data_IF_246083367280
#
_entry.id   IF_246083367280
#
_cell.length_a   1.000
_cell.length_b   1.000
_cell.length_c   1.000
_cell.angle_alpha   90.00
_cell.angle_beta   90.00
_cell.angle_gamma   90.00
#
_symmetry.space_group_name_H-M   'P 1'
#
loop_
_entity.id
_entity.type
_entity.pdbx_description
1 polymer ?
#
# COMPACT_ATOMS: atom_id res chain seq x y z
N UNK A 1 16.02 -1.46 -34.18
CA UNK A 1 16.82 -2.29 -32.77
C UNK A 1 16.38 -2.25 -31.64
N UNK A 2 14.69 -1.83 -30.94
CA UNK A 2 14.26 -2.47 -29.54
C UNK A 2 13.32 -3.27 -29.91
N UNK A 3 13.16 -4.10 -30.82
CA UNK A 3 12.11 -5.43 -31.03
C UNK A 3 12.33 -6.35 -29.82
N UNK A 4 13.51 -7.05 -29.31
CA UNK A 4 13.53 -8.04 -28.48
C UNK A 4 14.01 -7.53 -26.66
N UNK A 5 14.03 -6.40 -26.04
CA UNK A 5 14.11 -5.78 -24.82
C UNK A 5 13.03 -5.83 -24.09
N UNK A 6 11.46 -5.84 -25.34
CA UNK A 6 10.25 -5.56 -24.57
C UNK A 6 9.99 -6.74 -23.57
N UNK A 7 10.23 -8.09 -23.60
CA UNK A 7 9.95 -9.03 -22.48
C UNK A 7 10.94 -8.68 -21.24
N UNK A 8 12.21 -8.28 -21.37
CA UNK A 8 13.70 -7.68 -20.32
C UNK A 8 13.04 -6.93 -19.57
N UNK A 9 12.48 -5.54 -20.24
CA UNK A 9 11.60 -4.74 -19.85
C UNK A 9 10.31 -4.77 -18.70
N UNK A 10 9.46 -5.44 -19.26
CA UNK A 10 8.51 -6.13 -18.37
C UNK A 10 8.62 -6.98 -17.36
N UNK A 11 9.54 -8.09 -17.45
CA UNK A 11 10.16 -8.57 -16.11
C UNK A 11 10.88 -7.70 -15.20
N UNK A 12 11.21 -6.57 -15.66
CA UNK A 12 12.12 -5.80 -14.84
C UNK A 12 10.97 -4.81 -13.70
N UNK A 13 10.06 -4.44 -14.52
CA UNK A 13 9.06 -3.04 -14.15
C UNK A 13 7.98 -4.24 -13.63
N UNK A 14 7.54 -5.42 -13.64
CA UNK A 14 6.79 -6.66 -12.90
C UNK A 14 7.56 -7.07 -11.60
N UNK A 15 9.10 -7.03 -11.54
CA UNK A 15 9.64 -6.98 -10.82
C UNK A 15 9.40 -5.96 -9.45
N UNK A 16 9.69 -4.86 -9.94
CA UNK A 16 9.37 -3.53 -9.64
C UNK A 16 8.28 -3.36 -8.91
N UNK A 17 7.03 -3.91 -9.61
CA UNK A 17 5.77 -3.60 -9.31
C UNK A 17 5.28 -4.54 -8.11
N UNK A 18 6.11 -5.77 -8.23
CA UNK A 18 6.11 -6.48 -6.84
C UNK A 18 6.62 -5.92 -5.84
N UNK A 19 7.82 -5.79 -5.75
CA UNK A 19 8.19 -4.82 -4.98
C UNK A 19 7.85 -3.44 -4.06
N UNK A 20 6.76 -3.32 -4.95
CA UNK A 20 6.41 -1.76 -4.39
C UNK A 20 4.58 -2.61 -3.34
N UNK A 21 4.72 -3.43 -3.82
CA UNK A 21 3.49 -4.23 -3.24
C UNK A 21 3.69 -3.98 -1.73
N UNK A 22 4.64 -4.16 -1.47
CA UNK A 22 5.58 -4.11 0.07
C UNK A 22 4.92 -2.93 0.74
N UNK A 23 5.15 -1.41 -0.06
CA UNK A 23 5.31 -0.33 0.48
C UNK A 23 3.42 0.58 0.23
N UNK A 24 2.96 0.00 -0.87
CA UNK A 24 1.56 0.81 -0.79
C UNK A 24 0.54 -0.23 -0.38
N UNK A 25 1.04 -1.24 0.62
CA UNK A 25 0.36 -2.11 1.28
C UNK A 25 -0.99 -1.35 2.29
N UNK A 26 -2.54 -1.41 2.41
CA UNK A 26 -2.98 -0.12 2.58
C UNK A 26 -2.98 -0.55 4.49
N UNK A 27 -3.09 -1.55 5.14
CA UNK A 27 -3.27 -1.96 6.38
C UNK A 27 -2.00 -2.15 7.08
N UNK A 28 -1.39 -1.33 7.83
CA UNK A 28 -0.49 -1.05 8.22
C UNK A 28 -0.10 -0.53 9.36
N UNK A 29 -0.06 -1.65 10.73
CA UNK A 29 -0.15 -1.24 11.95
C UNK A 29 1.36 -0.04 12.63
N UNK A 30 1.13 0.89 12.71
CA UNK A 30 2.15 1.17 13.74
C UNK A 30 2.71 0.14 15.24
N UNK A 31 3.51 -0.19 15.21
CA UNK A 31 3.75 -1.20 16.50
C UNK A 31 4.79 -0.08 17.52
N UNK A 32 5.86 0.58 16.84
CA UNK A 32 6.99 1.79 17.76
C UNK A 32 6.14 3.16 17.44
N UNK A 33 6.08 3.90 18.15
CA UNK A 33 6.00 5.44 17.93
C UNK A 33 6.75 6.13 19.07
N UNK A 34 7.81 7.51 18.47
CA UNK A 34 8.45 8.57 19.56
C UNK A 34 7.26 9.84 19.86
N UNK A 35 6.62 9.92 21.43
CA UNK A 35 6.39 10.91 21.63
C UNK A 35 7.30 12.06 21.46
N UNK A 36 7.08 13.14 20.65
CA UNK A 36 8.30 13.95 20.28
C UNK A 36 8.09 15.13 21.79
N UNK A 37 7.12 15.20 22.42
CA UNK A 37 6.91 15.94 23.84
C UNK A 37 7.78 15.03 25.02
N UNK A 38 7.39 13.84 25.16
CA UNK A 38 8.16 13.03 26.51
C UNK A 38 9.61 12.70 26.12
N UNK A 39 9.92 12.09 24.61
CA UNK A 39 10.95 11.76 24.25
C UNK A 39 11.23 10.21 24.46
N UNK A 40 9.98 9.67 25.00
CA UNK A 40 9.61 8.15 25.14
C UNK A 40 9.24 7.33 23.77
N UNK A 41 9.77 6.43 23.48
CA UNK A 41 9.35 5.49 22.33
C UNK A 41 8.23 4.46 22.97
N UNK A 42 7.26 4.98 22.65
CA UNK A 42 6.05 3.68 23.06
C UNK A 42 5.36 2.30 22.18
N UNK A 43 5.61 1.53 22.58
CA UNK A 43 5.57 0.32 21.73
C UNK A 43 4.28 -0.54 22.36
N UNK A 44 3.47 -0.13 20.62
CA UNK A 44 1.59 -1.20 21.11
C UNK A 44 0.96 -0.19 20.70
N UNK A 45 -0.33 -0.65 20.20
CA UNK A 45 -1.32 0.26 19.93
C UNK A 45 -2.38 1.04 20.86
N UNK A 46 -2.00 0.40 22.32
CA UNK A 46 -2.73 0.89 23.60
C UNK A 46 -2.71 2.41 23.49
N UNK A 47 -2.13 2.63 22.87
CA UNK A 47 -2.05 4.26 23.59
C UNK A 47 -1.79 5.03 22.14
N UNK A 48 -2.00 4.63 20.72
CA UNK A 48 -1.70 5.44 18.96
C UNK A 48 -3.25 6.20 19.30
N UNK A 49 -4.34 5.54 20.01
CA UNK A 49 -5.80 6.70 19.46
C UNK A 49 -5.84 7.90 20.50
N UNK A 50 -4.82 7.73 21.60
CA UNK A 50 -5.44 8.88 22.40
C UNK A 50 -4.00 9.78 22.35
N UNK A 51 -2.97 9.78 21.58
CA UNK A 51 -2.19 10.82 21.91
C UNK A 51 -2.22 12.05 20.20
N UNK A 52 -2.32 13.09 20.68
CA UNK A 52 -2.15 13.95 19.47
C UNK A 52 -0.79 13.30 18.66
N UNK A 53 -2.28 13.26 16.72
CA UNK A 53 -1.30 13.04 15.21
C UNK A 53 0.35 13.70 15.32
N UNK A 54 -0.03 15.14 16.26
CA UNK A 54 0.85 15.77 15.72
C UNK A 54 2.34 15.93 16.04
N UNK A 55 2.24 14.97 17.32
CA UNK A 55 3.66 14.78 18.25
C UNK A 55 4.40 13.68 17.89
N UNK A 56 3.72 12.51 17.07
CA UNK A 56 4.07 11.15 17.23
C UNK A 56 5.21 11.30 15.94
N UNK A 57 6.04 10.23 15.65
CA UNK A 57 6.94 9.79 15.12
C UNK A 57 6.77 8.45 14.92
N UNK A 58 6.47 7.69 14.02
CA UNK A 58 5.78 6.24 13.33
C UNK A 58 7.50 5.98 13.23
N UNK A 59 7.84 5.31 13.95
CA UNK A 59 9.58 4.48 14.15
C UNK A 59 9.18 2.96 13.72
N UNK A 60 8.17 2.40 13.46
CA UNK A 60 7.81 0.88 12.90
C UNK A 60 7.07 0.52 12.85
N UNK A 61 6.75 0.11 11.60
CA UNK A 61 5.01 -0.30 11.71
C UNK A 61 5.20 -1.96 10.99
N UNK A 62 4.07 -2.67 10.93
CA UNK A 62 3.46 -4.45 10.66
C UNK A 62 2.76 -4.34 9.94
N UNK A 63 3.23 -4.91 8.83
CA UNK A 63 2.14 -4.93 7.77
C UNK A 63 0.81 -5.95 8.39
N UNK A 64 -0.20 -6.62 8.30
CA UNK A 64 -1.08 -6.72 8.63
C UNK A 64 -2.69 -7.12 7.32
N UNK A 65 -2.78 -8.36 7.99
CA UNK A 65 -4.29 -8.47 6.82
C UNK A 65 -4.78 -7.95 7.36
N UNK A 66 -6.28 -7.10 6.28
CA UNK A 66 -7.56 -6.42 6.84
C UNK A 66 -8.36 -7.39 7.57
N UNK A 67 -8.36 -8.08 8.11
CA UNK A 67 -8.80 -8.95 9.28
C UNK A 67 -8.20 -8.84 10.73
N UNK A 68 -7.05 -8.09 10.72
CA UNK A 68 -6.12 -8.29 12.12
C UNK A 68 -5.43 -6.58 12.41
N UNK A 69 -6.82 -6.06 11.42
CA UNK A 69 -6.51 -4.35 11.53
C UNK A 69 -7.42 -3.69 12.17
N UNK A 70 -6.87 -3.43 13.55
CA UNK A 70 -7.67 -3.01 14.66
C UNK A 70 -7.62 -1.79 14.90
N UNK A 71 -7.15 -0.80 14.26
CA UNK A 71 -7.04 0.53 14.33
C UNK A 71 -8.61 1.62 14.13
N UNK A 72 -8.98 1.29 13.26
CA UNK A 72 -10.36 1.60 12.52
C UNK A 72 -11.02 0.50 11.18
N UNK A 73 -12.02 1.02 10.92
CA UNK A 73 -13.14 0.19 9.46
C UNK A 73 -11.70 0.24 8.90
N UNK A 74 -11.77 -1.19 8.29
CA UNK A 74 -10.18 -1.66 7.31
C UNK A 74 -11.36 -1.32 5.69
N UNK A 75 -12.16 -0.54 5.74
CA UNK A 75 -12.82 -0.33 4.33
C UNK A 75 -12.47 -1.54 3.28
N UNK A 76 -12.30 -2.55 3.69
CA UNK A 76 -12.36 -3.62 2.59
C UNK A 76 -13.16 -3.62 0.96
N UNK A 77 -14.08 -3.24 1.36
CA UNK A 77 -15.08 -3.23 0.26
C UNK A 77 -14.86 -2.12 -0.53
N UNK A 78 -14.39 -1.31 -0.48
CA UNK A 78 -13.79 -0.05 -1.02
C UNK A 78 -12.55 -0.39 -1.70
N UNK A 79 -11.43 -1.01 -1.73
CA UNK A 79 -10.55 -1.51 -1.86
C UNK A 79 -10.71 -2.42 -3.06
N UNK A 80 -11.68 -3.42 -2.73
CA UNK A 80 -12.24 -4.25 -3.78
C UNK A 80 -12.49 -3.95 -4.93
N UNK A 81 -13.16 -2.79 -4.50
CA UNK A 81 -13.88 -2.53 -5.85
C UNK A 81 -12.95 -1.75 -6.66
N UNK A 82 -12.24 -0.28 -6.07
CA UNK A 82 -11.28 -0.02 -6.56
C UNK A 82 -10.15 -0.82 -7.41
N UNK A 83 -9.76 -1.94 -6.93
CA UNK A 83 -9.01 -2.98 -7.38
C UNK A 83 -9.94 -3.69 -9.19
N UNK A 84 -11.03 -4.10 -8.88
CA UNK A 84 -11.63 -4.25 -9.76
C UNK A 84 -11.81 -3.12 -11.23
N UNK A 85 -12.19 -2.07 -10.58
CA UNK A 85 -12.23 -0.62 -11.58
C UNK A 85 -10.89 -0.27 -12.33
N UNK A 86 -10.09 -0.66 -11.32
CA UNK A 86 -8.45 -0.56 -11.73
C UNK A 86 -7.93 -1.66 -13.14
N UNK A 87 -8.83 -2.82 -13.00
CA UNK A 87 -8.55 -4.03 -14.03
C UNK A 87 -9.65 -3.59 -15.19
N UNK A 88 -10.42 -3.31 -14.66
CA UNK A 88 -11.69 -2.78 -16.01
C UNK A 88 -10.88 -1.79 -16.98
N UNK A 89 -10.25 -0.57 -16.28
CA UNK A 89 -9.48 0.21 -17.13
C UNK A 89 -8.53 -0.10 -17.94
N UNK A 90 -7.56 -0.94 -17.04
CA UNK A 90 -6.46 -1.41 -18.13
C UNK A 90 -7.61 -2.57 -19.46
N UNK A 91 -8.35 -3.15 -19.22
CA UNK A 91 -8.79 -4.03 -20.40
C UNK A 91 -9.64 -3.10 -21.55
N UNK A 92 -10.04 -1.64 -20.87
CA UNK A 92 -10.65 -1.12 -21.91
C UNK A 92 -9.61 -0.07 -22.66
N UNK A 93 -8.48 0.03 -22.00
CA UNK A 93 -7.00 0.70 -22.54
C UNK A 93 -6.45 -0.62 -23.58
N UNK A 94 -6.50 -1.48 -23.37
CA UNK A 94 -5.88 -2.74 -24.10
C UNK A 94 -6.97 -3.22 -25.21
N UNK A 95 -8.17 -3.45 -24.98
CA UNK A 95 -8.86 -3.54 -25.89
C UNK A 95 -9.03 -1.88 -27.13
N UNK A 96 -8.63 -0.83 -26.56
CA UNK A 96 -8.95 0.89 -27.21
C UNK A 96 -7.79 0.59 -28.36
N UNK A 97 -6.48 0.01 -27.65
CA UNK A 97 -5.46 0.09 -28.96
C UNK A 97 -5.61 -1.32 -29.50
N UNK A 98 -6.02 -1.89 -29.08
CA UNK A 98 -6.14 -3.43 -30.26
C UNK A 98 -7.03 -3.20 -31.01
N UNK A 99 -7.46 -2.09 -31.55
CA UNK A 99 -8.60 -1.68 -32.84
C UNK A 99 -7.82 -0.45 -33.70
N UNK A 100 -6.82 0.05 -33.37
CA UNK A 100 -6.07 1.08 -34.11
C UNK A 100 -4.83 0.22 -35.10
N UNK A 101 -4.89 -0.73 -34.51
CA UNK A 101 -3.91 -2.20 -35.50
C UNK A 101 -4.97 -3.02 -36.76
#
# INVERSE_FOLDING_TARGET
AFKNFHQQTLVVLTGFMIGSLYKIWPWRLPVEYLNKEDGIVYKGLDKFGQINHENIKIISEKLVLPKDYTINDPNTLIVVISMIIGFILVLLLDRSNKSQD
#
